data_IF_761835325839
#
_entry.id   IF_761835325839
#
_cell.length_a   1.000
_cell.length_b   1.000
_cell.length_c   1.000
_cell.angle_alpha   90.00
_cell.angle_beta   90.00
_cell.angle_gamma   90.00
#
_symmetry.space_group_name_H-M   'P 1'
#
loop_
_entity.id
_entity.type
_entity.pdbx_description
1 polymer ?
#
# COMPACT_ATOMS: atom_id res chain seq x y z
N UNK A 1 -11.21 20.80 20.28
CA UNK A 1 -13.02 20.50 20.22
C UNK A 1 -13.96 21.10 19.74
N UNK A 2 -14.35 20.94 18.89
CA UNK A 2 -15.66 21.20 17.99
C UNK A 2 -16.88 20.44 18.08
N UNK A 3 -17.87 20.95 18.29
CA UNK A 3 -19.21 20.09 18.89
C UNK A 3 -19.99 20.58 17.48
N UNK A 4 -20.70 19.43 17.20
CA UNK A 4 -21.60 19.19 15.86
C UNK A 4 -22.60 18.55 16.08
N UNK A 5 -23.33 19.32 16.52
CA UNK A 5 -25.05 18.77 17.75
C UNK A 5 -24.32 18.61 19.37
N UNK A 6 -24.99 17.27 19.37
CA UNK A 6 -24.48 16.42 20.59
C UNK A 6 -23.36 15.61 20.29
N UNK A 7 -22.20 16.05 19.56
CA UNK A 7 -21.28 15.01 19.16
C UNK A 7 -19.86 15.37 19.44
N UNK A 8 -18.97 15.35 20.23
CA UNK A 8 -17.91 15.62 20.78
C UNK A 8 -16.34 15.20 19.56
N UNK A 9 -16.62 16.10 18.63
CA UNK A 9 -15.28 16.01 17.38
C UNK A 9 -14.24 16.64 18.33
N UNK A 10 -13.31 15.90 18.75
CA UNK A 10 -11.72 15.96 18.90
C UNK A 10 -11.10 15.77 17.97
N UNK A 11 -10.67 16.96 17.45
CA UNK A 11 -9.66 16.93 16.03
C UNK A 11 -8.44 16.81 16.90
N UNK A 12 -7.72 15.96 16.71
CA UNK A 12 -6.29 15.60 17.77
C UNK A 12 -5.36 16.64 16.44
N UNK A 13 -5.69 17.01 15.56
CA UNK A 13 -4.79 17.96 14.61
C UNK A 13 -3.76 16.82 13.43
N UNK A 14 -3.28 17.35 13.16
CA UNK A 14 -2.22 16.94 12.43
C UNK A 14 -0.51 16.86 12.64
N UNK A 15 -0.08 15.43 12.94
CA UNK A 15 1.21 15.68 13.91
C UNK A 15 1.97 16.17 12.37
N UNK A 16 2.87 17.40 12.97
CA UNK A 16 3.83 18.52 11.93
C UNK A 16 4.77 17.65 11.58
N UNK A 17 5.39 16.84 11.83
CA UNK A 17 6.87 16.19 11.88
C UNK A 17 5.96 14.85 10.28
N UNK A 18 6.95 15.91 9.23
CA UNK A 18 7.19 14.70 8.38
C UNK A 18 7.77 13.31 8.12
N UNK A 19 8.20 13.40 9.33
CA UNK A 19 9.69 11.91 9.31
C UNK A 19 8.11 10.61 10.33
N UNK A 20 7.99 9.89 9.96
CA UNK A 20 7.12 8.65 10.44
C UNK A 20 8.12 7.84 11.40
N UNK A 21 9.51 7.30 11.19
CA UNK A 21 10.18 7.33 11.90
C UNK A 21 10.45 7.37 13.72
N UNK A 22 10.06 8.79 13.89
CA UNK A 22 9.77 9.04 15.30
C UNK A 22 8.59 8.14 15.93
N UNK A 23 7.90 7.62 15.27
CA UNK A 23 6.64 6.93 15.88
C UNK A 23 7.01 5.37 16.49
N UNK A 24 7.02 4.85 17.30
CA UNK A 24 6.95 3.22 17.47
C UNK A 24 5.84 2.76 17.18
N UNK A 25 6.76 1.59 16.13
CA UNK A 25 6.07 0.65 15.57
C UNK A 25 5.03 -0.04 16.60
N UNK A 26 3.79 -0.46 16.35
CA UNK A 26 2.27 -0.80 16.61
C UNK A 26 2.53 -2.01 17.63
N UNK A 27 2.69 -2.30 18.74
CA UNK A 27 2.84 -2.98 19.99
C UNK A 27 1.77 -4.61 20.00
N UNK A 28 2.03 -5.20 18.73
CA UNK A 28 1.60 -6.12 18.39
C UNK A 28 1.32 -7.37 19.73
N UNK A 29 2.98 -7.79 20.45
CA UNK A 29 3.16 -8.82 21.10
C UNK A 29 2.39 -8.37 22.33
N UNK A 30 1.95 -6.86 22.75
CA UNK A 30 0.66 -6.72 23.93
C UNK A 30 -0.45 -6.69 23.63
N UNK A 31 -1.00 -6.78 21.98
CA UNK A 31 -1.84 -7.55 21.38
C UNK A 31 -2.26 -8.82 21.76
N UNK A 32 -1.56 -9.48 21.97
CA UNK A 32 -1.17 -11.00 22.13
C UNK A 32 -1.80 -11.36 23.19
N UNK A 33 -0.98 -10.55 24.34
CA UNK A 33 -1.03 -10.94 25.24
C UNK A 33 -2.46 -10.69 26.15
N UNK A 34 -2.79 -9.07 25.89
CA UNK A 34 -4.38 -8.63 26.01
C UNK A 34 -5.73 -9.59 25.55
N UNK A 35 -5.26 -10.37 24.51
CA UNK A 35 -6.23 -11.01 23.92
C UNK A 35 -6.05 -12.39 24.55
N UNK A 36 -4.61 -12.96 24.65
CA UNK A 36 -4.52 -14.30 24.88
C UNK A 36 -4.63 -15.22 23.45
N UNK A 37 -4.47 -14.39 22.39
CA UNK A 37 -3.93 -14.77 21.19
C UNK A 37 -2.82 -14.79 20.35
N UNK A 38 -2.16 -15.75 19.66
CA UNK A 38 -1.56 -15.37 18.37
C UNK A 38 -2.02 -15.21 17.20
N UNK A 39 -1.48 -13.53 16.44
CA UNK A 39 -1.73 -13.15 15.03
C UNK A 39 -1.11 -13.56 14.11
N UNK A 40 -1.22 -14.76 12.93
CA UNK A 40 -0.77 -14.90 12.30
C UNK A 40 -0.48 -13.80 11.03
N UNK A 41 -1.59 -13.00 11.18
CA UNK A 41 -1.08 -11.87 10.18
C UNK A 41 -1.16 -10.34 11.65
N UNK A 42 -0.50 -9.73 10.81
CA UNK A 42 -0.10 -8.17 11.68
C UNK A 42 -0.56 -7.18 10.80
N UNK A 43 -1.27 -6.33 10.96
CA UNK A 43 -1.23 -4.43 9.83
C UNK A 43 -0.17 -4.03 10.35
N UNK A 44 0.20 -3.18 9.34
CA UNK A 44 1.94 -2.01 9.05
C UNK A 44 0.70 -1.43 8.69
N UNK A 45 1.75 -0.04 8.75
CA UNK A 45 1.36 1.41 7.97
C UNK A 45 2.83 1.90 8.03
N UNK A 46 3.21 2.24 6.86
CA UNK A 46 3.93 2.81 6.90
C UNK A 46 4.22 3.82 5.95
N UNK A 47 3.07 4.30 5.11
CA UNK A 47 2.66 5.68 4.51
C UNK A 47 1.63 6.11 5.06
N UNK A 48 1.86 7.46 5.51
CA UNK A 48 0.81 8.69 4.98
C UNK A 48 0.64 9.57 3.99
N UNK A 49 -0.45 9.21 3.27
CA UNK A 49 -1.10 10.60 2.25
C UNK A 49 -0.68 10.00 1.01
N UNK A 50 -0.99 10.51 -0.03
CA UNK A 50 -0.43 10.05 -0.93
C UNK A 50 -0.60 11.45 -2.18
N UNK A 51 0.67 11.48 -2.99
CA UNK A 51 0.54 12.68 -3.95
C UNK A 51 -0.09 12.56 -5.53
N UNK A 52 -0.96 11.66 -5.69
CA UNK A 52 -1.77 11.09 -6.72
C UNK A 52 -3.14 12.27 -6.38
N UNK A 53 -3.72 12.40 -7.26
CA UNK A 53 -5.45 13.28 -7.47
C UNK A 53 -6.02 12.38 -8.29
N UNK A 54 -6.69 11.12 -7.56
CA UNK A 54 -7.32 10.47 -8.80
C UNK A 54 -9.16 10.78 -8.04
N UNK A 55 -10.08 11.38 -9.04
CA UNK A 55 -10.76 12.10 -8.68
C UNK A 55 -12.07 11.50 -7.95
N UNK A 56 -11.84 9.89 -7.74
CA UNK A 56 -13.15 8.81 -7.29
C UNK A 56 -12.16 8.97 -5.58
N UNK A 57 -10.74 9.13 -4.84
CA UNK A 57 -9.90 8.93 -3.98
C UNK A 57 -10.32 9.97 -2.92
N UNK A 58 -10.75 10.00 -1.88
CA UNK A 58 -10.79 10.10 -0.47
C UNK A 58 -9.09 10.26 0.28
N UNK A 59 -8.04 9.29 -0.02
CA UNK A 59 -7.19 9.08 0.60
C UNK A 59 -6.23 10.13 0.64
N UNK A 60 -5.85 11.10 0.11
CA UNK A 60 -4.95 12.46 -0.20
C UNK A 60 -5.41 13.24 1.27
N UNK A 61 -6.82 13.65 1.34
CA UNK A 61 -8.03 14.52 1.78
C UNK A 61 -7.37 13.68 3.86
N UNK A 62 -7.80 12.61 3.88
CA UNK A 62 -7.00 12.08 5.59
C UNK A 62 -6.16 12.66 6.11
N UNK A 63 -5.05 12.79 4.78
CA UNK A 63 -3.67 13.26 5.98
C UNK A 63 -2.99 14.51 5.30
N UNK A 64 -3.37 15.62 5.26
CA UNK A 64 -2.87 16.51 4.68
C UNK A 64 -3.00 16.93 3.24
N UNK A 65 -3.79 17.21 2.05
CA UNK A 65 -3.83 17.20 1.12
C UNK A 65 -2.34 17.25 0.49
N UNK A 66 -1.34 18.03 0.73
CA UNK A 66 0.05 18.21 0.34
C UNK A 66 0.98 17.57 1.09
N UNK A 67 0.76 16.08 2.11
CA UNK A 67 1.55 15.49 3.02
C UNK A 67 1.68 14.24 2.53
N UNK A 68 3.08 14.07 2.08
CA UNK A 68 3.36 12.21 1.65
C UNK A 68 4.71 12.10 2.82
N UNK A 69 3.95 10.92 3.50
CA UNK A 69 5.49 10.62 4.12
C UNK A 69 5.10 9.08 4.58
N UNK A 70 6.17 9.57 5.17
CA UNK A 70 6.84 7.49 5.14
C UNK A 70 7.58 6.97 6.30
N UNK A 71 7.90 5.61 6.58
CA UNK A 71 8.76 5.40 7.33
C UNK A 71 10.08 5.09 6.26
N UNK A 72 11.12 5.20 6.34
CA UNK A 72 12.27 4.58 6.24
C UNK A 72 12.54 3.00 5.97
N UNK A 73 13.09 2.84 5.30
CA UNK A 73 13.49 1.61 4.79
C UNK A 73 14.34 0.61 5.84
N UNK A 74 14.91 1.30 6.56
CA UNK A 74 15.52 0.76 7.77
C UNK A 74 14.74 0.86 8.76
N UNK A 75 13.98 1.85 9.24
CA UNK A 75 12.75 1.66 10.14
C UNK A 75 11.79 0.27 10.16
N UNK A 76 11.37 0.45 8.85
CA UNK A 76 10.48 -1.12 8.37
C UNK A 76 10.97 -1.86 8.91
N UNK A 77 12.54 -2.45 7.87
CA UNK A 77 13.18 -3.73 8.21
C UNK A 77 13.50 -3.82 9.72
N UNK A 78 13.65 -2.40 11.15
CA UNK A 78 13.56 -3.19 12.51
C UNK A 78 12.11 -3.39 12.75
N UNK A 79 11.19 -2.96 12.31
CA UNK A 79 10.30 -3.48 13.23
C UNK A 79 9.78 -4.38 13.00
N UNK A 80 9.36 -4.73 10.92
CA UNK A 80 9.72 -6.61 10.76
C UNK A 80 10.57 -7.07 11.71
N UNK A 81 11.91 -6.88 11.74
CA UNK A 81 12.81 -8.30 12.61
C UNK A 81 12.05 -8.13 13.64
N UNK A 82 11.73 -7.42 14.53
CA UNK A 82 11.38 -7.47 15.82
C UNK A 82 9.95 -7.95 16.34
N UNK A 83 8.96 -8.04 14.82
CA UNK A 83 8.06 -8.66 14.97
C UNK A 83 7.94 -10.11 14.61
N UNK A 84 9.13 -10.78 13.93
CA UNK A 84 9.59 -12.27 13.90
C UNK A 84 9.85 -13.12 15.18
N UNK A 85 10.90 -12.03 15.44
CA UNK A 85 11.32 -12.50 17.08
C UNK A 85 9.89 -12.63 18.13
N UNK A 86 9.66 -11.92 18.31
CA UNK A 86 8.76 -11.69 19.26
C UNK A 86 7.34 -12.50 18.99
N UNK A 87 6.92 -11.99 17.87
CA UNK A 87 5.52 -13.01 17.60
C UNK A 87 5.35 -14.05 16.45
N UNK A 88 6.34 -13.89 15.29
CA UNK A 88 6.69 -14.82 14.70
C UNK A 88 5.58 -15.01 13.49
N UNK A 89 4.93 -13.66 12.58
CA UNK A 89 3.79 -13.37 12.04
C UNK A 89 3.65 -14.41 11.09
N UNK A 90 3.35 -14.94 9.91
CA UNK A 90 3.38 -15.35 8.76
C UNK A 90 3.23 -13.99 7.67
N UNK A 91 2.20 -13.20 7.93
CA UNK A 91 1.91 -12.10 6.85
C UNK A 91 2.14 -11.17 7.59
N UNK A 92 2.59 -9.80 7.19
CA UNK A 92 2.74 -8.80 7.31
C UNK A 92 2.12 -7.94 6.35
N UNK A 93 0.53 -7.66 6.85
CA UNK A 93 -0.32 -6.56 5.80
C UNK A 93 -0.13 -5.25 6.11
N UNK A 94 0.94 -4.89 4.99
CA UNK A 94 1.31 -3.48 4.39
C UNK A 94 -0.22 -2.49 4.28
N UNK A 95 -0.85 -1.62 5.08
CA UNK A 95 -2.00 -0.95 4.75
C UNK A 95 -2.45 0.30 4.17
N UNK A 96 -0.98 0.62 3.38
CA UNK A 96 -0.35 1.59 2.81
C UNK A 96 -0.76 1.88 1.68
N UNK A 97 -1.83 3.32 1.17
CA UNK A 97 -1.91 3.49 -0.16
C UNK A 97 -1.27 3.31 -1.15
N UNK A 98 0.04 3.67 -0.99
CA UNK A 98 1.26 3.47 -2.15
C UNK A 98 2.72 3.13 -1.05
N UNK A 99 2.45 1.90 -1.18
CA UNK A 99 3.89 1.05 -0.42
C UNK A 99 5.02 1.18 -1.28
N UNK A 100 4.62 1.06 -2.85
CA UNK A 100 6.10 1.17 -3.23
C UNK A 100 6.52 2.05 -3.62
N UNK A 101 6.56 3.38 -3.24
CA UNK A 101 7.15 4.59 -3.21
C UNK A 101 7.13 5.10 -2.17
N UNK A 102 8.34 5.73 -2.06
CA UNK A 102 9.22 6.38 -2.81
C UNK A 102 9.94 5.02 -3.44
N UNK A 103 10.44 4.69 -4.56
CA UNK A 103 10.91 3.37 -5.65
C UNK A 103 12.29 3.23 -4.61
N UNK A 104 12.98 4.07 -4.52
CA UNK A 104 14.61 3.64 -3.62
C UNK A 104 14.23 3.35 -2.14
N UNK A 105 13.40 3.68 -1.39
CA UNK A 105 12.81 3.20 -0.48
C UNK A 105 12.39 1.76 -0.88
N UNK A 106 11.63 1.67 -1.87
CA UNK A 106 11.38 -0.07 -1.87
C UNK A 106 12.24 -0.97 -1.78
N UNK A 107 13.46 -0.24 -2.84
CA UNK A 107 14.63 -1.29 -2.75
C UNK A 107 15.81 -1.66 -2.24
N UNK A 108 15.47 -0.48 -1.21
CA UNK A 108 16.44 -0.23 0.10
C UNK A 108 15.53 -1.31 0.84
N UNK A 109 14.61 -1.63 1.22
CA UNK A 109 13.64 -2.72 2.24
C UNK A 109 13.95 -3.80 1.51
N UNK A 110 14.18 -4.22 -0.02
CA UNK A 110 14.11 -5.27 -0.38
C UNK A 110 15.13 -5.98 -0.42
N UNK A 111 16.41 -4.95 -0.34
CA UNK A 111 18.02 -5.65 0.42
C UNK A 111 17.79 -5.88 2.16
N UNK A 112 17.11 -5.38 2.61
CA UNK A 112 17.42 -5.36 4.46
C UNK A 112 16.93 -6.57 4.52
N UNK A 113 15.46 -7.28 3.60
CA UNK A 113 14.79 -8.12 3.73
C UNK A 113 15.89 -9.41 3.80
N UNK A 114 16.28 -9.33 2.66
CA UNK A 114 17.06 -10.14 2.21
C UNK A 114 18.44 -10.64 3.02
N UNK A 115 19.19 -9.25 3.18
CA UNK A 115 20.13 -9.38 3.92
C UNK A 115 20.06 -10.18 5.75
N UNK A 116 18.87 -9.45 6.28
CA UNK A 116 18.61 -10.21 7.72
C UNK A 116 17.89 -11.31 7.51
N UNK A 117 16.98 -11.96 6.30
CA UNK A 117 17.13 -13.08 5.87
C UNK A 117 15.49 -13.36 6.53
N UNK A 118 14.78 -12.46 6.30
CA UNK A 118 13.41 -12.24 7.05
C UNK A 118 12.38 -13.13 6.34
N UNK A 119 11.40 -13.77 7.42
CA UNK A 119 10.80 -14.69 6.93
C UNK A 119 9.41 -14.78 6.74
N UNK A 120 8.57 -14.04 7.26
CA UNK A 120 7.27 -13.10 7.03
C UNK A 120 7.75 -13.39 5.83
N UNK A 121 6.35 -13.52 5.58
CA UNK A 121 5.38 -12.51 3.82
C UNK A 121 5.10 -11.55 4.18
N UNK A 122 5.15 -10.86 3.01
CA UNK A 122 4.33 -9.45 3.07
C UNK A 122 3.15 -9.31 1.90
N UNK A 123 2.46 -8.32 1.85
CA UNK A 123 0.94 -8.31 1.32
C UNK A 123 1.21 -6.25 1.09
N UNK A 124 0.99 -5.69 -0.04
CA UNK A 124 0.63 -4.58 -0.12
C UNK A 124 -0.13 -3.82 -0.96
N UNK A 125 -0.43 -2.61 -0.93
CA UNK A 125 -0.79 -1.74 -2.32
C UNK A 125 0.38 -1.05 -3.17
N UNK A 126 -0.24 -1.53 -3.98
CA UNK A 126 0.78 -1.03 -5.50
C UNK A 126 -0.17 -0.31 -6.47
N UNK A 127 0.36 0.62 -7.32
CA UNK A 127 0.20 1.42 -8.39
C UNK A 127 0.53 0.30 -9.81
N UNK A 128 0.01 0.40 -10.55
CA UNK A 128 0.57 -0.77 -11.90
C UNK A 128 1.83 -0.30 -12.73
N UNK A 129 1.79 1.06 -12.64
CA UNK A 129 2.64 1.70 -13.50
C UNK A 129 4.51 1.41 -12.63
N UNK A 130 4.27 1.26 -11.51
CA UNK A 130 5.53 0.97 -10.76
C UNK A 130 5.56 -1.03 -10.72
N UNK A 131 4.39 -1.65 -11.22
CA UNK A 131 4.48 -3.20 -10.92
C UNK A 131 5.08 -3.28 -12.74
N UNK A 132 4.85 -2.53 -13.99
CA UNK A 132 5.09 -2.31 -14.87
C UNK A 132 6.94 -2.86 -15.38
N UNK A 133 7.38 -1.95 -14.45
CA UNK A 133 8.87 -2.06 -14.36
C UNK A 133 9.23 -4.25 -14.12
N UNK A 134 10.04 -4.12 -14.83
CA UNK A 134 10.27 -5.94 -13.71
C UNK A 134 11.32 -5.87 -12.82
N UNK A 135 12.18 -5.03 -12.28
CA UNK A 135 12.79 -4.96 -11.52
C UNK A 135 12.39 -4.45 -10.06
N UNK A 136 11.10 -3.96 -10.25
CA UNK A 136 10.48 -3.72 -8.93
C UNK A 136 9.74 -4.77 -8.31
N UNK A 137 9.02 -6.07 -9.46
CA UNK A 137 8.80 -7.45 -9.06
C UNK A 137 9.30 -8.45 -9.05
N UNK A 138 11.13 -8.35 -9.48
CA UNK A 138 12.23 -9.27 -9.25
C UNK A 138 12.78 -9.11 -7.51
N UNK A 139 12.37 -7.64 -7.13
CA UNK A 139 13.06 -7.36 -6.00
C UNK A 139 12.34 -7.54 -5.25
N UNK A 140 10.83 -7.19 -5.00
CA UNK A 140 9.93 -7.16 -4.51
C UNK A 140 9.52 -8.94 -4.04
N UNK A 141 9.97 -10.03 -5.30
CA UNK A 141 9.81 -11.62 -4.85
C UNK A 141 11.36 -11.93 -4.53
N UNK A 142 12.64 -11.50 -4.44
CA UNK A 142 13.45 -12.04 -3.84
C UNK A 142 13.31 -11.15 -2.54
N UNK A 143 12.52 -10.32 -1.87
CA UNK A 143 11.68 -10.11 -0.89
C UNK A 143 10.68 -10.45 0.00
N UNK A 144 10.59 -11.84 -0.72
CA UNK A 144 9.29 -12.84 0.06
C UNK A 144 8.08 -12.08 -0.05
N UNK A 145 7.59 -11.34 -1.14
CA UNK A 145 6.40 -10.96 -1.18
C UNK A 145 5.52 -11.87 -1.45
N UNK A 146 4.00 -12.06 -0.88
CA UNK A 146 2.98 -12.56 -1.61
C UNK A 146 2.00 -12.27 -2.76
N UNK A 147 1.81 -11.10 -2.04
CA UNK A 147 0.74 -10.61 -2.74
C UNK A 147 0.80 -9.09 -2.71
N UNK A 148 0.08 -8.61 -3.94
CA UNK A 148 0.09 -7.24 -4.51
C UNK A 148 -1.21 -6.45 -4.62
N UNK A 149 -1.94 -5.77 -4.06
CA UNK A 149 -3.52 -5.11 -4.80
C UNK A 149 -3.46 -3.82 -5.46
N UNK A 150 -4.06 -4.27 -6.71
CA UNK A 150 -3.50 -2.78 -7.92
C UNK A 150 -4.87 -2.52 -8.08
N UNK A 151 -4.58 -0.92 -8.30
CA UNK A 151 -6.10 -0.57 -8.65
C UNK A 151 -5.97 0.14 -9.98
N UNK A 152 -5.97 -0.99 -10.93
CA UNK A 152 -6.40 -0.99 -12.34
C UNK A 152 -7.61 -0.14 -12.55
N UNK A 153 -8.53 -0.22 -11.96
CA UNK A 153 -9.76 0.62 -12.15
C UNK A 153 -10.49 0.79 -13.28
N UNK A 154 -10.28 0.48 -14.59
CA UNK A 154 -10.92 0.62 -16.11
C UNK A 154 -10.00 0.04 -16.94
N UNK A 155 -10.87 -0.54 -17.93
CA UNK A 155 -10.31 -0.82 -19.31
C UNK A 155 -10.34 0.29 -19.96
N UNK A 156 -10.57 1.19 -20.02
CA UNK A 156 -10.76 2.46 -20.96
C UNK A 156 -10.10 3.46 -20.95
N UNK A 157 -9.60 3.80 -21.69
CA UNK A 157 -8.16 5.01 -21.43
C UNK A 157 -9.07 6.58 -21.21
N UNK A 158 -10.27 6.50 -21.65
CA UNK A 158 -10.76 7.59 -21.35
C UNK A 158 -11.70 7.63 -20.13
N UNK A 159 -12.29 6.91 -19.70
CA UNK A 159 -12.39 6.62 -18.04
C UNK A 159 -11.18 6.64 -17.31
N UNK A 160 -10.39 6.27 -17.50
CA UNK A 160 -8.94 6.52 -17.12
C UNK A 160 -8.64 8.06 -16.47
N UNK A 161 -8.90 8.38 -17.69
CA UNK A 161 -8.18 10.23 -17.84
C UNK A 161 -9.59 10.90 -16.74
N UNK A 162 -10.68 10.57 -17.13
CA UNK A 162 -11.93 11.41 -16.40
C UNK A 162 -11.61 10.84 -15.01
N UNK A 163 -10.83 9.87 -14.82
CA UNK A 163 -10.58 9.78 -13.58
C UNK A 163 -8.88 9.74 -12.78
N UNK A 164 -8.47 10.47 -13.66
CA UNK A 164 -6.87 11.64 -13.34
C UNK A 164 -6.41 10.48 -12.67
N UNK A 165 -6.34 9.16 -13.31
CA UNK A 165 -5.39 7.86 -12.93
C UNK A 165 -4.30 7.96 -12.97
N UNK A 166 -4.04 8.48 -14.05
CA UNK A 166 -2.31 8.68 -14.58
C UNK A 166 -1.94 7.43 -14.64
N UNK A 167 -2.42 6.32 -15.47
CA UNK A 167 -1.97 4.91 -15.89
C UNK A 167 -2.41 4.65 -17.52
N UNK A 168 -1.67 4.00 -18.19
CA UNK A 168 -2.16 3.53 -19.44
C UNK A 168 -2.36 1.91 -19.00
N UNK A 169 -3.33 1.64 -20.14
CA UNK A 169 -3.29 -0.02 -20.16
C UNK A 169 -2.36 -0.86 -20.41
N UNK A 170 -1.37 -0.12 -21.17
CA UNK A 170 0.18 -0.87 -21.65
C UNK A 170 0.74 -1.15 -20.04
N UNK A 171 0.46 -0.46 -19.41
CA UNK A 171 1.33 -0.62 -18.43
C UNK A 171 0.28 -1.47 -17.22
N UNK A 172 -0.94 -1.33 -16.73
CA UNK A 172 -2.00 -2.39 -16.17
C UNK A 172 -1.68 -3.64 -16.89
N UNK A 173 -1.43 -4.16 -17.93
CA UNK A 173 -1.26 -5.49 -18.93
C UNK A 173 0.00 -6.06 -18.01
N UNK A 174 1.30 -4.92 -18.30
CA UNK A 174 2.34 -5.02 -18.11
C UNK A 174 2.74 -5.56 -16.33
N UNK A 175 1.87 -5.27 -15.87
CA UNK A 175 1.97 -5.14 -14.18
C UNK A 175 1.54 -6.69 -13.92
N UNK A 176 0.41 -6.88 -14.57
CA UNK A 176 0.14 -8.58 -14.25
C UNK A 176 1.14 -9.20 -14.61
N UNK A 177 1.40 -8.75 -16.11
CA UNK A 177 1.81 -9.96 -16.64
C UNK A 177 3.11 -10.37 -15.91
N UNK A 178 3.70 -9.00 -15.62
CA UNK A 178 5.20 -9.20 -14.59
C UNK A 178 4.64 -9.80 -12.99
N UNK A 179 3.68 -9.56 -12.11
CA UNK A 179 3.40 -10.48 -11.13
C UNK A 179 3.50 -11.59 -11.32
N UNK A 180 2.55 -12.28 -12.53
CA UNK A 180 2.11 -13.50 -13.26
C UNK A 180 4.00 -14.12 -12.91
N UNK A 181 4.83 -13.64 -13.85
CA UNK A 181 6.03 -14.08 -14.57
C UNK A 181 6.94 -14.34 -13.09
N UNK A 182 6.56 -13.50 -11.99
CA UNK A 182 7.41 -13.92 -10.69
C UNK A 182 6.80 -14.34 -9.49
N UNK A 183 5.14 -14.51 -10.02
CA UNK A 183 4.80 -15.85 -9.08
C UNK A 183 4.08 -14.59 -7.88
N UNK A 184 4.06 -13.63 -7.99
CA UNK A 184 2.90 -12.67 -6.86
C UNK A 184 1.82 -12.68 -7.04
N UNK A 185 1.14 -13.15 -6.08
CA UNK A 185 -0.94 -13.10 -6.35
C UNK A 185 -0.71 -11.85 -6.69
N UNK A 186 -1.57 -11.14 -7.88
CA UNK A 186 -2.11 -10.01 -7.66
C UNK A 186 -3.95 -9.63 -7.33
N UNK A 187 -4.35 -9.20 -7.04
CA UNK A 187 -5.34 -8.72 -6.49
C UNK A 187 -5.95 -7.40 -7.48
N UNK A 188 -6.89 -7.10 -8.21
CA UNK A 188 -7.56 -6.30 -8.80
C UNK A 188 -8.29 -6.02 -8.59
N UNK A 189 -8.39 -4.32 -8.06
CA UNK A 189 -9.54 -3.28 -8.28
C UNK A 189 -10.23 -2.89 -9.37
N UNK A 190 -11.38 -2.72 -9.56
CA UNK A 190 -12.00 -2.01 -10.78
C UNK A 190 -13.42 -1.39 -10.22
N UNK A 191 -13.38 -0.27 -11.07
CA UNK A 191 -14.68 0.76 -10.77
C UNK A 191 -15.51 0.58 -11.99
N UNK A 192 -16.91 0.12 -11.65
CA UNK A 192 -18.01 0.16 -12.56
C UNK A 192 -18.91 1.42 -12.05
N UNK A 193 -19.53 1.96 -13.09
CA UNK A 193 -20.26 3.23 -12.85
C UNK A 193 -19.87 4.81 -12.51
N UNK A 194 -18.61 4.92 -13.70
CA UNK A 194 -17.94 5.61 -12.82
C UNK A 194 -18.50 7.74 -13.66
N UNK A 195 -18.77 8.72 -13.47
CA UNK A 195 -19.33 9.43 -14.62
C UNK A 195 -18.18 9.65 -16.28
N UNK A 196 -19.04 9.67 -17.18
CA UNK A 196 -18.79 9.10 -18.43
C UNK A 196 -18.49 7.64 -18.91
N UNK A 197 -19.12 6.48 -18.18
CA UNK A 197 -19.07 5.85 -18.35
C UNK A 197 -20.43 5.26 -19.46
N UNK A 198 -19.93 4.42 -20.62
CA UNK A 198 -21.21 3.97 -21.07
C UNK A 198 -20.48 2.39 -21.39
N UNK A 199 -22.02 1.63 -21.98
CA UNK A 199 -22.35 0.33 -22.07
C UNK A 199 -20.45 -0.46 -22.57
N UNK A 200 -20.20 0.49 -24.01
CA UNK A 200 -19.17 0.04 -24.47
C UNK A 200 -17.35 -0.16 -23.69
N UNK A 201 -17.78 1.09 -22.82
CA UNK A 201 -16.39 1.38 -22.17
C UNK A 201 -16.27 0.43 -20.58
N UNK A 202 -17.59 0.29 -20.32
CA UNK A 202 -17.78 -1.56 -19.14
C UNK A 202 -17.17 -2.56 -20.24
N UNK A 203 -17.59 -2.93 -21.54
CA UNK A 203 -16.58 -3.91 -22.00
C UNK A 203 -15.64 -4.26 -22.33
N UNK A 204 -14.69 -2.80 -22.15
CA UNK A 204 -13.52 -2.99 -22.17
C UNK A 204 -12.56 -3.36 -21.38
N UNK A 205 -13.33 -3.17 -20.27
CA UNK A 205 -12.98 -3.42 -18.51
C UNK A 205 -12.81 -5.07 -18.50
N UNK A 206 -13.86 -5.63 -18.56
CA UNK A 206 -14.17 -7.48 -18.42
C UNK A 206 -13.97 -8.49 -19.06
#
# INVERSE_FOLDING_TARGET
MEKVGDINLLYSGHPETSNLDIFPAANWALAEKVHNKKFPVIHYESVRGCPYRCSFCNYPFLFNENSFRYRSALQIANDWENYEKTMGPKIINCLDSLFTMPRKRLFELCKYIVERNLKSQWVCYARSEDLADEEVCKAMKSANILQVQIGLESGSPQILENMSKHCTLEENIKAIENCRKYGITSVVSLIVGFPGETDETIEMTY
#
